data_IF_861093179791
#
_entry.id   IF_861093179791
#
_cell.length_a   1.000
_cell.length_b   1.000
_cell.length_c   1.000
_cell.angle_alpha   90.00
_cell.angle_beta   90.00
_cell.angle_gamma   90.00
#
_symmetry.space_group_name_H-M   'P 1'
#
loop_
_entity.id
_entity.type
_entity.pdbx_description
1 polymer ?
#
# COMPACT_ATOMS: atom_id res chain seq x y z
N UNK A 1 21.91 -10.83 7.77
CA UNK A 1 21.71 -9.81 6.48
C UNK A 1 20.72 -9.42 6.40
N UNK A 2 20.84 -8.21 6.52
CA UNK A 2 19.67 -7.11 6.06
C UNK A 2 19.21 -7.34 4.44
N UNK A 3 18.37 -7.12 4.29
CA UNK A 3 17.64 -7.45 2.91
C UNK A 3 17.58 -5.84 2.78
N UNK A 4 18.13 -5.01 1.98
CA UNK A 4 17.84 -4.09 1.67
C UNK A 4 16.16 -3.74 1.13
N UNK A 5 15.42 -4.13 1.29
CA UNK A 5 14.17 -4.20 0.88
C UNK A 5 13.91 -2.77 -0.29
N UNK A 6 13.70 -3.13 -1.59
CA UNK A 6 14.16 -1.95 -2.54
C UNK A 6 12.92 -1.09 -2.11
N UNK A 7 13.19 0.27 -2.48
CA UNK A 7 12.38 1.84 -2.33
C UNK A 7 10.44 1.63 -3.03
N UNK A 8 10.86 0.48 -3.82
CA UNK A 8 9.63 -0.03 -4.56
C UNK A 8 8.50 -1.36 -4.55
N UNK A 9 9.68 -1.80 -2.77
CA UNK A 9 8.53 -2.92 -2.05
C UNK A 9 8.15 -2.60 -1.51
N UNK A 10 6.39 -2.44 -1.11
CA UNK A 10 5.40 -2.20 -0.63
C UNK A 10 5.60 -2.89 0.57
N UNK A 11 6.05 -2.71 1.29
CA UNK A 11 5.95 -3.33 2.78
C UNK A 11 4.73 -3.66 3.90
N UNK A 12 4.05 -2.11 3.86
CA UNK A 12 3.16 -2.02 4.62
C UNK A 12 1.83 -2.68 4.77
N UNK A 13 1.06 -3.08 5.33
CA UNK A 13 -0.05 -4.32 5.22
C UNK A 13 -1.45 -3.20 5.51
N UNK A 14 -1.93 -2.97 4.27
CA UNK A 14 -3.43 -2.26 4.02
C UNK A 14 -4.18 -3.64 4.93
N UNK A 15 -5.07 -3.12 5.83
CA UNK A 15 -5.97 -3.62 6.31
C UNK A 15 -7.02 -3.25 6.12
N UNK A 16 -8.33 -3.86 6.22
CA UNK A 16 -9.66 -3.32 6.47
C UNK A 16 -9.90 -2.80 7.70
N UNK A 17 -10.93 -1.28 7.99
CA UNK A 17 -11.00 -1.25 9.13
C UNK A 17 -12.36 -1.71 9.87
N UNK A 18 -12.71 -2.59 9.18
CA UNK A 18 -14.02 -3.23 9.47
C UNK A 18 -13.89 -4.70 9.75
N UNK A 19 -13.83 -5.40 9.13
CA UNK A 19 -13.06 -7.11 9.15
C UNK A 19 -11.55 -7.23 9.05
N UNK A 20 -10.87 -6.73 9.01
CA UNK A 20 -9.33 -6.85 9.12
C UNK A 20 -8.85 -7.89 7.87
N UNK A 21 -9.42 -8.01 7.25
CA UNK A 21 -8.92 -8.08 6.23
C UNK A 21 -7.53 -7.51 5.39
N UNK A 22 -6.66 -8.40 4.90
CA UNK A 22 -5.57 -7.66 3.88
C UNK A 22 -6.27 -7.22 2.61
N UNK A 23 -6.35 -6.12 2.18
CA UNK A 23 -6.21 -5.59 0.87
C UNK A 23 -5.24 -5.44 0.38
N UNK A 24 -4.16 -4.54 0.64
CA UNK A 24 -2.97 -4.41 -0.18
C UNK A 24 -1.55 -4.05 1.30
N UNK A 25 -0.42 -4.39 -0.14
CA UNK A 25 0.79 -3.65 1.29
C UNK A 25 0.78 -2.22 0.12
N UNK A 26 1.48 -1.48 0.63
CA UNK A 26 1.20 -0.19 0.17
C UNK A 26 3.41 0.35 1.03
N UNK A 27 3.78 0.60 0.29
CA UNK A 27 5.00 1.53 0.03
C UNK A 27 5.25 2.80 -0.16
N UNK A 28 6.34 3.69 -0.35
CA UNK A 28 6.70 5.15 -0.95
C UNK A 28 5.74 5.24 -2.11
N UNK A 29 5.97 4.57 -3.12
CA UNK A 29 6.09 4.78 -4.56
C UNK A 29 5.34 3.69 -5.17
N UNK A 30 4.84 2.69 -4.06
CA UNK A 30 4.24 1.41 -4.93
C UNK A 30 2.47 0.67 -3.70
N UNK A 31 2.00 0.35 -4.81
CA UNK A 31 1.12 -0.24 -3.87
C UNK A 31 0.63 -1.74 -4.91
N UNK A 32 1.09 -2.91 -3.91
CA UNK A 32 0.55 -4.20 -4.56
C UNK A 32 -0.85 -4.75 -3.56
N UNK A 33 -1.48 -5.07 -4.48
CA UNK A 33 -2.80 -6.10 -4.74
C UNK A 33 -2.55 -7.61 -5.10
N UNK A 34 -2.58 -8.93 -3.84
CA UNK A 34 -2.39 -9.85 -3.99
C UNK A 34 -3.16 -10.44 -3.72
N UNK A 35 -3.97 -11.82 -4.32
CA UNK A 35 -5.40 -12.52 -4.43
C UNK A 35 -5.25 -13.19 -5.17
N UNK A 36 -5.12 -14.77 -4.73
CA UNK A 36 -5.97 -15.88 -5.41
C UNK A 36 -4.62 -16.14 -6.66
N UNK A 37 -2.90 -15.96 -6.49
CA UNK A 37 -2.39 -15.94 -7.26
C UNK A 37 -1.69 -15.40 -8.03
N UNK A 38 -2.78 -14.15 -8.05
CA UNK A 38 -2.62 -12.89 -8.65
C UNK A 38 -1.57 -12.12 -7.97
N UNK A 39 -1.10 -10.86 -9.28
CA UNK A 39 -0.51 -9.69 -8.26
C UNK A 39 -0.16 -8.24 -9.03
N UNK A 40 -1.45 -7.57 -8.85
CA UNK A 40 -1.45 -6.24 -9.19
C UNK A 40 -0.31 -5.53 -8.40
N UNK A 41 0.67 -4.63 -9.63
CA UNK A 41 0.98 -3.33 -8.84
C UNK A 41 1.39 -2.09 -8.88
N UNK A 42 0.91 -1.48 -8.91
CA UNK A 42 0.79 -0.34 -9.04
C UNK A 42 1.86 1.11 -8.44
N UNK A 43 2.80 1.45 -9.92
CA UNK A 43 3.88 2.50 -9.25
C UNK A 43 3.86 3.76 -9.94
N UNK A 44 4.02 4.81 -8.61
CA UNK A 44 4.24 6.06 -9.65
C UNK A 44 4.37 7.23 -8.18
N UNK A 45 4.40 8.66 -8.46
CA UNK A 45 4.73 9.40 -7.06
C UNK A 45 3.47 10.01 -6.60
N UNK A 46 2.48 9.90 -7.26
CA UNK A 46 1.13 10.87 -6.96
C UNK A 46 -0.55 10.01 -7.59
N UNK A 47 -0.37 8.36 -7.08
CA UNK A 47 -0.90 7.84 -7.44
C UNK A 47 -2.34 7.72 -6.47
N UNK A 48 -3.59 8.45 -6.84
CA UNK A 48 -4.84 7.54 -5.58
C UNK A 48 -5.51 7.09 -5.84
N UNK A 49 -5.93 5.92 -5.11
CA UNK A 49 -5.83 4.31 -5.11
C UNK A 49 -7.18 4.20 -4.11
N UNK A 50 -8.68 3.72 -4.98
CA UNK A 50 -9.50 3.35 -4.13
C UNK A 50 -9.55 1.84 -4.38
N UNK A 51 -9.81 1.66 -2.84
CA UNK A 51 -10.02 0.17 -2.90
C UNK A 51 -10.90 -0.65 -2.30
N UNK A 52 -11.63 -0.99 -2.46
CA UNK A 52 -12.82 -1.36 -1.81
C UNK A 52 -12.77 -3.02 -1.58
N UNK A 53 -13.08 -3.37 0.25
CA UNK A 53 -13.13 -4.19 0.37
C UNK A 53 -13.54 -5.42 -0.08
N UNK A 54 -13.22 -6.75 -0.59
CA UNK A 54 -13.56 -7.83 -0.69
C UNK A 54 -14.63 -8.35 -0.17
N UNK A 55 -14.32 -8.30 1.48
CA UNK A 55 -15.20 -9.28 2.27
C UNK A 55 -16.66 -8.18 2.69
N UNK A 56 -16.37 -7.05 2.92
CA UNK A 56 -17.45 -6.19 3.56
C UNK A 56 -17.68 -5.24 2.84
N UNK A 57 -17.23 -4.66 1.79
CA UNK A 57 -17.32 -3.69 0.67
C UNK A 57 -17.01 -2.02 1.54
N UNK A 58 -16.43 -2.28 2.10
CA UNK A 58 -16.27 -0.83 3.34
C UNK A 58 -15.27 -0.29 1.88
N UNK A 59 -14.72 0.92 1.70
CA UNK A 59 -13.77 1.87 1.06
C UNK A 59 -12.62 2.27 1.67
N UNK A 60 -11.93 1.92 0.82
CA UNK A 60 -10.21 2.63 1.35
C UNK A 60 -9.46 3.23 0.70
N UNK A 61 -9.37 4.60 0.65
CA UNK A 61 -8.51 5.08 -0.03
C UNK A 61 -6.71 5.56 0.22
N UNK A 62 -5.91 5.46 -0.72
CA UNK A 62 -4.29 5.64 -0.70
C UNK A 62 -4.10 6.48 -1.49
N UNK A 63 -2.85 6.74 -0.90
CA UNK A 63 -2.17 7.78 -2.08
C UNK A 63 -0.46 7.16 -1.79
N UNK A 64 -0.05 6.81 -3.19
CA UNK A 64 1.24 6.83 -3.51
C UNK A 64 1.85 8.14 -2.91
N UNK A 65 3.14 8.59 -1.96
CA UNK A 65 4.12 9.37 -1.99
C UNK A 65 4.90 9.81 -3.02
N UNK A 66 5.28 11.23 -3.29
CA UNK A 66 6.27 11.61 -4.11
C UNK A 66 7.63 10.93 -2.95
N UNK A 67 8.75 10.30 -3.85
CA UNK A 67 10.11 10.39 -3.06
C UNK A 67 10.44 11.58 -2.37
N UNK A 68 9.87 12.39 -2.20
CA UNK A 68 10.44 13.52 -1.41
C UNK A 68 10.20 13.52 0.83
N UNK A 69 9.08 12.79 0.58
CA UNK A 69 8.28 13.07 1.94
C UNK A 69 8.02 11.73 2.70
N UNK A 70 9.58 10.95 2.78
CA UNK A 70 10.42 10.49 4.19
C UNK A 70 10.61 11.33 4.97
N UNK A 71 10.64 12.63 5.40
CA UNK A 71 11.54 13.57 6.62
C UNK A 71 10.33 14.49 7.20
N UNK A 72 10.72 13.76 9.00
CA UNK A 72 10.78 14.68 9.74
C UNK A 72 9.11 14.42 10.49
N UNK A 73 9.44 12.94 11.47
CA UNK A 73 8.79 13.40 12.85
C UNK A 73 8.98 14.28 13.50
N UNK A 74 7.85 15.42 14.39
CA UNK A 74 8.20 15.70 15.69
C UNK A 74 7.16 15.45 16.06
N UNK A 75 7.36 14.66 17.70
CA UNK A 75 8.06 15.65 18.25
C UNK A 75 6.76 16.06 19.06
#
# INVERSE_FOLDING_TARGET
MATTASPWEPIDPLRCRHCSALLARVGPLAVSIRRGGFEVMVTGSDATLQITCYRCRASHTVKTGSPLEHGTRPG
#
